data_IF_606797224976
#
_entry.id   IF_606797224976
#
_cell.length_a   1.000
_cell.length_b   1.000
_cell.length_c   1.000
_cell.angle_alpha   90.00
_cell.angle_beta   90.00
_cell.angle_gamma   90.00
#
_symmetry.space_group_name_H-M   'P 1'
#
loop_
_entity.id
_entity.type
_entity.pdbx_description
1 polymer ?
#
# COMPACT_ATOMS: atom_id res chain seq x y z
N UNK A 1 27.51 27.10 -7.87
CA UNK A 1 28.52 25.88 -8.21
C UNK A 1 27.25 24.93 -7.53
N UNK A 2 26.85 25.08 -6.70
CA UNK A 2 25.82 23.81 -5.91
C UNK A 2 24.60 23.15 -6.90
N UNK A 3 24.06 24.19 -7.65
CA UNK A 3 23.18 23.68 -8.40
C UNK A 3 22.98 22.88 -9.55
N UNK A 4 24.17 22.71 -10.54
CA UNK A 4 24.65 21.77 -11.13
C UNK A 4 24.90 20.14 -10.70
N UNK A 5 25.25 20.11 -9.50
CA UNK A 5 25.42 18.85 -8.98
C UNK A 5 24.20 17.79 -8.56
N UNK A 6 23.29 18.67 -7.99
CA UNK A 6 21.88 18.11 -7.75
C UNK A 6 21.16 17.96 -8.81
N UNK A 7 21.41 18.85 -9.52
CA UNK A 7 20.61 18.58 -11.08
C UNK A 7 21.35 17.58 -11.71
N UNK A 8 22.62 16.78 -11.56
CA UNK A 8 22.69 15.79 -12.12
C UNK A 8 22.46 14.17 -11.01
N UNK A 9 22.04 14.49 -10.21
CA UNK A 9 21.51 13.94 -9.23
C UNK A 9 19.94 13.11 -9.00
N UNK A 10 19.24 14.32 -9.23
CA UNK A 10 17.95 14.50 -8.89
C UNK A 10 17.47 14.59 -10.67
N UNK A 11 18.02 15.01 -11.82
CA UNK A 11 17.26 14.70 -13.03
C UNK A 11 16.76 16.62 -13.29
N UNK A 12 16.34 16.74 -14.60
CA UNK A 12 15.85 18.40 -14.58
C UNK A 12 14.30 18.20 -14.11
N UNK A 13 13.91 18.96 -14.07
CA UNK A 13 12.67 19.19 -13.15
C UNK A 13 11.48 18.93 -14.19
N UNK A 14 10.59 18.22 -14.47
CA UNK A 14 9.97 17.79 -15.72
C UNK A 14 8.52 19.05 -15.20
N UNK A 15 8.73 20.12 -16.09
CA UNK A 15 7.72 21.03 -16.47
C UNK A 15 6.04 20.13 -16.65
N UNK A 16 5.27 20.67 -15.75
CA UNK A 16 4.04 20.12 -15.86
C UNK A 16 3.34 19.87 -16.76
N UNK A 17 3.42 20.57 -17.69
CA UNK A 17 2.90 20.68 -19.25
C UNK A 17 3.19 19.11 -20.17
N UNK A 18 4.23 18.21 -19.67
CA UNK A 18 4.40 17.22 -20.71
C UNK A 18 3.94 16.18 -19.80
N UNK A 19 3.44 16.53 -18.98
CA UNK A 19 3.08 15.04 -17.86
C UNK A 19 2.16 14.40 -18.65
N UNK A 20 0.94 14.51 -19.32
CA UNK A 20 -0.27 14.04 -19.67
C UNK A 20 0.24 13.37 -20.73
N UNK A 21 0.82 12.80 -21.39
CA UNK A 21 1.25 11.78 -22.45
C UNK A 21 2.30 10.79 -21.76
N UNK A 22 2.73 10.92 -21.03
CA UNK A 22 4.16 9.52 -20.11
C UNK A 22 3.10 8.83 -19.32
N UNK A 23 2.00 7.99 -19.99
CA UNK A 23 1.97 6.27 -19.16
C UNK A 23 3.17 5.76 -19.14
N UNK A 24 3.16 5.63 -17.01
CA UNK A 24 4.02 4.69 -16.56
C UNK A 24 4.15 3.60 -17.77
N UNK A 25 5.43 3.64 -18.63
CA UNK A 25 5.60 1.72 -18.91
C UNK A 25 5.16 0.88 -17.94
N UNK A 26 4.79 -0.11 -18.09
CA UNK A 26 3.74 -1.47 -17.72
C UNK A 26 4.71 -1.74 -16.18
N UNK A 27 5.58 -1.48 -16.92
CA UNK A 27 7.16 -3.13 -15.55
C UNK A 27 7.39 -1.50 -14.20
N UNK A 28 7.41 -0.37 -14.88
CA UNK A 28 7.48 0.33 -13.89
C UNK A 28 6.35 0.74 -12.87
N UNK A 29 5.05 0.95 -13.63
CA UNK A 29 3.80 1.08 -12.83
C UNK A 29 3.92 -0.02 -11.92
N UNK A 30 3.89 -1.49 -12.34
CA UNK A 30 3.62 -2.25 -11.79
C UNK A 30 4.98 -2.63 -9.97
N UNK A 31 5.96 -1.79 -10.42
CA UNK A 31 6.75 -1.70 -9.42
C UNK A 31 6.59 -0.71 -8.26
N UNK A 32 5.88 0.61 -8.60
CA UNK A 32 5.47 1.00 -7.70
C UNK A 32 4.33 0.64 -7.14
N UNK A 33 2.90 0.00 -7.96
CA UNK A 33 2.25 -0.41 -7.26
C UNK A 33 2.46 -1.80 -6.21
N UNK A 34 3.26 -2.92 -6.69
CA UNK A 34 3.45 -4.02 -5.63
C UNK A 34 4.43 -3.55 -5.05
N UNK A 35 4.85 -2.25 -4.61
CA UNK A 35 5.77 -1.85 -3.40
C UNK A 35 4.68 -1.81 -2.36
N UNK A 36 3.48 -1.42 -2.79
CA UNK A 36 2.70 -0.74 -1.57
C UNK A 36 2.07 -2.01 -0.85
N UNK A 37 1.58 -2.76 -1.98
CA UNK A 37 0.81 -4.14 -1.66
C UNK A 37 2.20 -5.12 -0.69
N UNK A 38 3.81 -5.26 -1.32
CA UNK A 38 4.57 -6.19 -0.72
C UNK A 38 4.83 -5.05 0.61
N UNK A 39 4.68 -4.21 0.80
CA UNK A 39 5.37 -3.27 2.32
C UNK A 39 4.13 -4.11 3.25
N UNK A 40 2.44 -4.16 2.66
CA UNK A 40 1.75 -4.67 3.71
C UNK A 40 1.83 -6.14 4.11
N UNK A 41 2.40 -6.47 3.24
CA UNK A 41 2.30 -8.22 3.34
C UNK A 41 3.81 -8.15 4.33
N UNK A 42 4.58 -7.37 4.40
CA UNK A 42 5.89 -8.23 5.73
C UNK A 42 5.72 -7.87 6.90
N UNK A 43 4.97 -7.36 7.55
CA UNK A 43 4.37 -7.50 8.72
C UNK A 43 2.98 -8.31 9.24
N UNK A 44 2.25 -8.71 8.07
CA UNK A 44 1.39 -9.86 8.72
C UNK A 44 1.89 -10.65 9.21
N UNK A 45 2.55 -11.41 9.54
CA UNK A 45 3.34 -12.48 9.87
C UNK A 45 3.47 -12.59 11.54
N UNK A 46 4.09 -10.97 11.25
CA UNK A 46 4.10 -11.21 13.03
C UNK A 46 3.19 -10.54 13.73
N UNK A 47 1.91 -9.70 12.57
CA UNK A 47 0.72 -9.24 13.48
C UNK A 47 0.15 -10.09 13.68
N UNK A 48 0.35 -11.22 12.76
CA UNK A 48 -0.89 -12.62 12.88
C UNK A 48 -0.36 -13.41 14.49
N UNK A 49 0.72 -13.78 14.50
CA UNK A 49 1.18 -14.40 15.58
C UNK A 49 1.14 -13.23 17.17
N UNK A 50 1.35 -11.83 16.94
CA UNK A 50 1.02 -10.93 17.79
C UNK A 50 -0.46 -11.33 18.52
N UNK A 51 -1.23 -11.48 17.37
CA UNK A 51 -2.59 -11.52 18.02
C UNK A 51 -2.73 -13.26 18.40
N UNK A 52 -2.61 -13.67 17.79
CA UNK A 52 -3.29 -15.08 18.11
C UNK A 52 -2.42 -16.34 19.44
N UNK A 53 -0.85 -15.60 19.21
CA UNK A 53 0.03 -15.93 21.10
C UNK A 53 -0.71 -15.63 21.81
N UNK A 54 -1.46 -14.42 21.82
CA UNK A 54 -2.15 -13.43 23.09
C UNK A 54 -3.67 -14.46 23.46
N UNK A 55 -3.91 -15.12 22.77
CA UNK A 55 -5.30 -16.33 22.99
C UNK A 55 -5.10 -17.54 22.97
N UNK A 56 -4.19 -18.13 22.12
CA UNK A 56 -4.25 -19.46 22.22
C UNK A 56 -2.48 -19.85 22.46
N UNK A 57 -1.60 -19.42 22.11
CA UNK A 57 0.01 -19.47 22.60
C UNK A 57 0.50 -19.99 21.42
N UNK A 58 1.06 -21.10 22.17
CA UNK A 58 2.28 -21.65 20.81
C UNK A 58 1.59 -22.55 20.21
N UNK A 59 0.20 -22.92 20.06
CA UNK A 59 -0.56 -23.42 18.66
C UNK A 59 -1.18 -22.61 17.56
N UNK A 60 -1.01 -21.25 17.61
CA UNK A 60 -0.55 -20.41 16.51
C UNK A 60 0.07 -20.11 15.48
N UNK A 61 1.16 -21.41 15.72
CA UNK A 61 1.95 -21.47 14.77
C UNK A 61 1.18 -22.68 13.34
N UNK A 62 0.75 -23.38 14.15
CA UNK A 62 -0.22 -24.29 13.50
C UNK A 62 -1.50 -23.44 12.34
N UNK A 63 -1.72 -22.51 13.27
CA UNK A 63 -2.74 -21.84 12.40
C UNK A 63 -2.57 -21.21 11.34
N UNK A 64 -0.92 -19.90 11.85
CA UNK A 64 -0.71 -19.42 10.60
C UNK A 64 -0.47 -19.59 9.03
N UNK A 65 0.23 -21.17 8.96
CA UNK A 65 0.00 -21.46 7.54
C UNK A 65 -1.18 -21.91 6.95
N UNK A 66 -2.33 -21.43 8.02
CA UNK A 66 -4.04 -21.84 7.49
C UNK A 66 -4.52 -20.52 7.03
N UNK A 67 -4.46 -19.60 7.63
CA UNK A 67 -4.63 -17.85 7.64
C UNK A 67 -4.05 -17.62 6.54
N UNK A 68 -3.03 -17.94 6.78
CA UNK A 68 -1.96 -17.24 5.23
C UNK A 68 -2.55 -17.88 3.93
N UNK A 69 -2.85 -19.63 3.86
CA UNK A 69 -3.78 -19.64 2.48
C UNK A 69 -4.91 -19.12 2.28
N UNK A 70 -5.78 -19.16 3.51
CA UNK A 70 -6.49 -18.15 3.36
C UNK A 70 -6.58 -16.53 2.49
N UNK A 71 -5.23 -15.84 2.97
CA UNK A 71 -5.48 -15.22 2.45
C UNK A 71 -4.55 -15.04 1.18
N UNK A 72 -4.20 -15.78 0.66
CA UNK A 72 -3.74 -16.45 -0.48
C UNK A 72 -4.77 -16.52 -1.57
N UNK A 73 -5.99 -17.62 -0.94
CA UNK A 73 -6.86 -17.54 -1.26
C UNK A 73 -7.86 -16.10 -2.35
N UNK A 74 -7.75 -15.51 -0.96
CA UNK A 74 -8.32 -13.56 -1.18
C UNK A 74 -8.13 -13.06 -2.15
N UNK A 75 -6.96 -13.33 -2.15
CA UNK A 75 -6.01 -11.94 -3.30
C UNK A 75 -6.16 -12.62 -4.45
N UNK A 76 -6.22 -13.93 -4.37
CA UNK A 76 -6.47 -14.60 -5.79
C UNK A 76 -7.80 -14.31 -6.47
N UNK A 77 -8.97 -14.20 -5.24
CA UNK A 77 -10.06 -13.76 -5.89
C UNK A 77 -9.99 -12.33 -5.82
N UNK A 78 -9.76 -11.34 -5.37
CA UNK A 78 -9.48 -10.23 -5.55
C UNK A 78 -8.70 -9.66 -7.34
N UNK A 79 -7.77 -10.67 -7.07
CA UNK A 79 -6.90 -10.55 -8.80
C UNK A 79 -8.20 -10.68 -10.16
N UNK A 80 -8.82 -11.72 -9.93
CA UNK A 80 -10.13 -12.20 -10.73
C UNK A 80 -10.77 -10.81 -11.15
N UNK A 81 -11.60 -10.54 -9.99
CA UNK A 81 -12.32 -9.30 -9.85
C UNK A 81 -11.81 -7.61 -10.36
N UNK A 82 -10.96 -7.55 -10.09
CA UNK A 82 -9.93 -6.43 -10.58
C UNK A 82 -10.03 -6.72 -12.06
N UNK A 83 -9.44 -7.82 -13.00
CA UNK A 83 -8.86 -8.71 -14.05
C UNK A 83 -10.84 -7.22 -14.88
N UNK A 84 -11.97 -8.05 -13.97
CA UNK A 84 -13.30 -7.95 -14.93
C UNK A 84 -13.57 -6.25 -14.74
N UNK A 85 -13.45 -5.92 -13.56
CA UNK A 85 -13.11 -4.44 -13.54
C UNK A 85 -12.56 -3.71 -15.43
N UNK A 86 -11.26 -3.95 -14.86
CA UNK A 86 -10.06 -3.43 -15.57
C UNK A 86 -10.96 -3.35 -17.05
N UNK A 87 -11.06 -4.70 -17.74
CA UNK A 87 -12.02 -5.09 -18.81
C UNK A 87 -13.12 -3.95 -19.13
N UNK A 88 -13.78 -3.65 -18.07
CA UNK A 88 -15.34 -3.37 -18.43
C UNK A 88 -15.38 -1.68 -17.87
N UNK A 89 -14.02 -1.18 -17.70
CA UNK A 89 -13.68 0.11 -17.79
C UNK A 89 -12.40 0.86 -17.76
N UNK A 90 -12.21 0.57 -19.44
CA UNK A 90 -10.75 0.51 -20.16
C UNK A 90 -10.50 1.62 -20.18
N UNK A 91 -11.22 3.05 -20.16
CA UNK A 91 -10.92 4.48 -19.54
C UNK A 91 -9.99 4.74 -18.30
N UNK A 92 -10.13 3.65 -17.45
CA UNK A 92 -10.13 3.77 -16.11
C UNK A 92 -10.86 4.58 -15.24
N UNK A 93 -10.71 4.73 -14.41
CA UNK A 93 -11.68 6.03 -13.03
C UNK A 93 -11.48 5.66 -11.79
N UNK A 94 -11.23 4.16 -10.98
CA UNK A 94 -10.63 4.03 -10.03
C UNK A 94 -12.44 3.25 -9.08
N UNK A 95 -12.27 2.92 -8.23
CA UNK A 95 -13.56 2.88 -7.12
C UNK A 95 -14.50 3.63 -7.34
N UNK A 96 -14.55 4.88 -6.90
CA UNK A 96 -15.33 6.56 -7.47
C UNK A 96 -16.14 5.90 -8.25
N UNK A 97 -15.29 5.55 -9.68
CA UNK A 97 -16.73 5.88 -11.41
C UNK A 97 -16.67 4.82 -10.94
N UNK A 98 -16.50 3.51 -10.81
CA UNK A 98 -17.31 2.12 -11.04
C UNK A 98 -18.56 2.35 -9.87
N UNK A 99 -18.28 2.45 -8.79
CA UNK A 99 -19.19 2.73 -7.59
C UNK A 99 -20.63 3.16 -8.09
N UNK A 100 -20.11 4.96 -9.02
CA UNK A 100 -20.87 5.96 -9.05
C UNK A 100 -21.75 5.54 -9.67
N UNK A 101 -21.33 4.69 -10.95
CA UNK A 101 -21.78 4.38 -12.02
C UNK A 101 -22.75 3.26 -12.37
N UNK A 102 -22.27 2.47 -11.14
CA UNK A 102 -23.26 1.08 -10.78
C UNK A 102 -24.48 1.36 -9.63
N UNK A 103 -23.87 1.73 -8.60
CA UNK A 103 -24.73 2.03 -6.91
C UNK A 103 -25.08 3.27 -6.96
N UNK A 104 -24.41 4.32 -7.52
CA UNK A 104 -24.71 5.59 -7.41
C UNK A 104 -23.83 6.41 -7.14
N UNK A 105 -24.81 8.00 -6.77
CA UNK A 105 -23.89 8.87 -6.29
C UNK A 105 -23.42 9.35 -5.05
N UNK A 106 -23.87 8.67 -3.82
CA UNK A 106 -23.64 8.36 -2.80
C UNK A 106 -22.57 7.07 -2.43
N UNK A 107 -22.80 6.37 -3.12
CA UNK A 107 -21.77 5.16 -3.31
C UNK A 107 -20.67 5.48 -3.53
N UNK A 108 -20.43 6.04 -4.68
CA UNK A 108 -19.11 6.84 -5.14
C UNK A 108 -18.52 7.69 -4.25
N UNK A 109 -19.36 8.50 -3.25
CA UNK A 109 -18.68 9.81 -2.43
C UNK A 109 -18.23 8.78 -1.26
N UNK A 110 -18.36 7.62 -0.98
CA UNK A 110 -18.26 6.43 -0.13
C UNK A 110 -16.80 6.31 -0.40
N UNK A 111 -17.07 5.43 -1.79
CA UNK A 111 -15.98 4.65 -2.28
C UNK A 111 -14.54 5.99 -2.15
N UNK A 112 -14.96 7.16 -2.52
CA UNK A 112 -13.44 8.26 -2.44
C UNK A 112 -13.05 8.43 -1.22
N UNK A 113 -14.23 8.84 -0.31
CA UNK A 113 -13.81 8.78 1.08
C UNK A 113 -13.31 7.91 1.31
N UNK A 114 -13.53 6.04 1.91
CA UNK A 114 -12.24 5.63 1.69
C UNK A 114 -10.88 5.30 1.19
N UNK A 115 -10.87 5.83 -0.04
CA UNK A 115 -9.82 5.61 -0.80
C UNK A 115 -9.11 6.92 0.11
N UNK A 116 -9.59 7.97 0.51
CA UNK A 116 -8.41 9.35 1.02
C UNK A 116 -8.13 8.78 2.35
N UNK A 117 -9.33 7.74 2.99
CA UNK A 117 -8.67 7.48 4.13
C UNK A 117 -7.59 6.12 4.39
N UNK A 118 -7.46 5.55 3.38
CA UNK A 118 -6.61 4.36 2.76
C UNK A 118 -4.93 4.94 2.16
N UNK A 119 -5.43 6.44 1.55
CA UNK A 119 -3.89 6.43 1.53
C UNK A 119 -3.06 7.43 2.75
N UNK A 120 -3.90 8.41 3.64
CA UNK A 120 -3.66 8.72 4.88
C UNK A 120 -3.44 7.62 5.69
N UNK A 121 -3.83 6.54 6.05
CA UNK A 121 -3.67 5.67 6.61
C UNK A 121 -2.31 4.64 6.48
N UNK A 122 -2.03 4.80 4.85
CA UNK A 122 -1.01 3.79 4.49
C UNK A 122 0.30 4.71 4.35
N UNK A 123 0.06 5.92 4.44
CA UNK A 123 1.58 7.11 4.70
C UNK A 123 1.40 7.09 5.94
N UNK A 124 0.57 6.84 7.03
CA UNK A 124 0.93 7.01 8.48
C UNK A 124 2.06 5.77 9.26
N UNK A 125 1.29 4.25 8.85
CA UNK A 125 1.77 3.12 8.57
C UNK A 125 2.71 3.21 8.42
N UNK A 126 3.25 3.16 7.42
CA UNK A 126 4.90 3.51 6.91
C UNK A 126 5.60 3.79 7.44
N UNK A 127 5.12 5.11 7.72
CA UNK A 127 6.09 5.95 8.71
C UNK A 127 6.37 5.64 9.93
N UNK A 128 5.26 5.19 10.73
CA UNK A 128 5.49 4.48 11.76
C UNK A 128 6.43 3.03 11.63
N UNK A 129 6.11 2.11 11.06
CA UNK A 129 7.02 0.60 10.59
C UNK A 129 8.74 1.38 9.92
N UNK A 130 8.49 2.02 9.11
CA UNK A 130 9.89 2.93 9.18
C UNK A 130 10.60 3.33 10.67
N UNK A 131 10.06 4.30 10.94
CA UNK A 131 10.92 4.89 12.65
C UNK A 131 10.87 3.35 13.31
N UNK A 132 10.01 2.46 13.42
CA UNK A 132 10.23 0.75 14.31
C UNK A 132 11.71 0.17 13.62
N UNK A 133 11.85 0.48 12.51
CA UNK A 133 12.97 -0.41 11.94
C UNK A 133 14.15 0.71 11.80
N UNK A 134 14.28 2.11 12.14
CA UNK A 134 15.32 2.65 12.47
C UNK A 134 15.73 2.33 14.11
N UNK A 135 14.94 2.77 14.60
CA UNK A 135 15.03 2.46 16.24
C UNK A 135 15.68 0.96 16.61
N UNK A 136 14.94 -0.34 15.71
CA UNK A 136 15.81 -1.59 16.10
C UNK A 136 16.83 -1.36 15.43
N UNK A 137 17.31 -0.62 14.58
CA UNK A 137 19.06 -0.45 14.20
C UNK A 137 19.61 -0.12 14.75
N UNK A 138 19.43 1.09 15.40
CA UNK A 138 20.16 2.38 16.33
C UNK A 138 19.56 1.90 17.46
N UNK A 139 19.58 0.86 18.50
CA UNK A 139 18.98 1.07 19.84
C UNK A 139 19.42 2.32 21.13
N UNK A 140 20.28 2.82 20.60
CA UNK A 140 20.55 4.21 21.34
C UNK A 140 19.70 5.21 20.96
N UNK A 141 18.93 5.21 20.28
CA UNK A 141 17.64 6.02 19.74
C UNK A 141 16.26 5.95 20.89
N UNK A 142 16.17 5.01 21.34
CA UNK A 142 14.98 4.53 22.08
C UNK A 142 14.42 5.44 22.60
N UNK A 143 15.25 5.98 23.61
CA UNK A 143 14.42 7.76 23.86
C UNK A 143 14.28 8.90 23.78
N UNK A 144 14.45 8.66 22.12
CA UNK A 144 13.61 9.96 21.19
C UNK A 144 12.47 9.10 20.83
N UNK A 145 11.78 8.19 20.96
CA UNK A 145 10.17 7.47 20.68
C UNK A 145 9.42 8.53 21.48
N UNK A 146 9.18 9.40 20.83
CA UNK A 146 7.70 10.21 20.79
C UNK A 146 6.75 9.25 20.47
N UNK A 147 5.91 8.40 21.08
CA UNK A 147 4.63 8.06 21.36
C UNK A 147 4.99 7.10 22.33
N UNK A 148 3.84 7.80 23.53
CA UNK A 148 3.20 7.08 24.43
C UNK A 148 2.33 6.29 24.26
#
# INVERSE_FOLDING_TARGET
MLKGFFDILTGKPLSNEQRSGEKYNVPFGLAVMASDAVSSVAYVAEEILGVLIGVIGLASYQWLGKISLMIIGLLFMLTISYIQIIRAYPQGGGAYVVAKENLGVQDGLIAAAALLIDYILTVAVSASAGMEAIVSAFPGLEKLRAIS
#
